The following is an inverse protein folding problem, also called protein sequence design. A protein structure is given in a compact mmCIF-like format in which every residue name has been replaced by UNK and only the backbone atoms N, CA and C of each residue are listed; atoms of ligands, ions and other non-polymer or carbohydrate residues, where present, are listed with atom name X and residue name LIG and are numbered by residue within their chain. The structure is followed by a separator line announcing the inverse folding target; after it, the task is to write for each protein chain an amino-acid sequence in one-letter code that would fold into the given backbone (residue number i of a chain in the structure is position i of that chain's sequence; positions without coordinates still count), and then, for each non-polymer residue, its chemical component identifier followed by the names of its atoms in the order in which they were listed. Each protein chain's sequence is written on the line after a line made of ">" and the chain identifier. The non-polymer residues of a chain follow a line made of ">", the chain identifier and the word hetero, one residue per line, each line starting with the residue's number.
data_IF_401789021954
#
_entry.id   IF_401789021954
#
_cell.length_a   1.000
_cell.length_b   1.000
_cell.length_c   1.000
_cell.angle_alpha   90.00
_cell.angle_beta   90.00
_cell.angle_gamma   90.00
#
_symmetry.space_group_name_H-M   'P 1'
#
loop_
_entity.id
_entity.type
_entity.pdbx_description
1 polymer ?
#
# COMPACT_ATOMS: atom_id res chain seq x y z
N UNK A 1 32.34 -0.85 -5.52
CA UNK A 1 32.64 0.23 -6.47
C UNK A 1 33.07 1.99 -4.93
N UNK A 2 33.86 2.72 -5.15
CA UNK A 2 34.40 3.67 -4.36
C UNK A 2 33.52 4.79 -4.92
N UNK A 3 32.75 4.70 -4.35
CA UNK A 3 32.01 6.27 -4.42
C UNK A 3 32.53 7.01 -5.23
N UNK A 4 33.79 8.07 -5.00
CA UNK A 4 34.41 9.03 -5.69
C UNK A 4 34.89 8.83 -7.01
N UNK A 5 34.98 7.33 -7.79
CA UNK A 5 35.12 6.80 -9.29
C UNK A 5 33.86 7.16 -10.06
N UNK A 6 32.72 6.51 -9.19
CA UNK A 6 31.58 6.09 -9.82
C UNK A 6 30.27 7.61 -9.09
N UNK A 7 30.49 8.90 -8.92
CA UNK A 7 30.14 9.74 -8.53
C UNK A 7 29.11 9.71 -9.88
N UNK A 8 29.90 10.64 -10.98
CA UNK A 8 28.60 10.87 -12.23
C UNK A 8 27.65 9.17 -12.30
N UNK A 9 27.84 8.77 -12.80
CA UNK A 9 27.52 7.30 -12.77
C UNK A 9 26.44 7.06 -11.92
N UNK A 10 26.28 7.52 -10.48
CA UNK A 10 25.30 6.90 -9.42
C UNK A 10 24.27 8.43 -9.30
N UNK A 11 24.57 9.48 -10.52
CA UNK A 11 23.15 10.69 -10.15
C UNK A 11 22.84 10.72 -11.44
N UNK A 12 23.54 9.88 -12.82
CA UNK A 12 22.98 9.71 -13.79
C UNK A 12 21.94 8.66 -13.25
N UNK A 13 21.98 7.49 -12.95
CA UNK A 13 21.47 6.80 -12.42
C UNK A 13 20.14 7.43 -11.85
N UNK A 14 19.98 7.65 -10.56
CA UNK A 14 19.32 8.17 -9.42
C UNK A 14 18.28 9.13 -10.21
N UNK A 15 19.05 10.12 -11.00
CA UNK A 15 17.95 11.27 -11.93
C UNK A 15 17.26 10.52 -12.96
N UNK A 16 17.78 9.27 -13.53
CA UNK A 16 16.69 8.38 -14.49
C UNK A 16 15.61 7.53 -13.71
N UNK A 17 15.66 7.01 -12.48
CA UNK A 17 15.01 6.46 -11.88
C UNK A 17 13.87 7.47 -10.95
N UNK A 18 14.33 8.56 -10.62
CA UNK A 18 13.66 9.82 -10.15
C UNK A 18 12.38 10.33 -11.21
N UNK A 19 12.83 10.55 -12.54
CA UNK A 19 12.38 11.32 -13.44
C UNK A 19 10.79 10.05 -13.89
N UNK A 20 11.14 8.75 -13.73
CA UNK A 20 10.11 7.70 -13.77
C UNK A 20 8.84 8.15 -12.64
N UNK A 21 9.65 7.89 -11.62
CA UNK A 21 8.70 8.77 -10.44
C UNK A 21 8.05 9.82 -10.15
N UNK A 22 8.96 10.82 -10.38
CA UNK A 22 7.96 11.92 -10.58
C UNK A 22 7.01 12.07 -11.85
N UNK A 23 6.86 11.41 -12.65
CA UNK A 23 6.37 11.51 -13.91
C UNK A 23 4.99 10.53 -13.82
N UNK A 24 5.28 9.50 -13.25
CA UNK A 24 4.04 8.54 -12.01
C UNK A 24 3.37 8.85 -11.43
N UNK A 25 4.21 9.79 -10.14
CA UNK A 25 3.29 9.26 -9.43
C UNK A 25 3.35 11.49 -8.40
N UNK A 26 3.87 12.37 -8.44
CA UNK A 26 4.29 13.45 -8.28
C UNK A 26 3.12 14.49 -9.40
N UNK A 27 3.21 14.25 -10.58
CA UNK A 27 2.54 15.10 -11.92
C UNK A 27 3.43 16.67 -11.30
N UNK A 28 2.13 17.08 -11.52
CA UNK A 28 2.45 18.96 -11.43
C UNK A 28 1.99 19.64 -9.85
N UNK A 29 2.38 18.30 -9.12
CA UNK A 29 2.42 18.68 -7.89
C UNK A 29 3.68 19.10 -7.17
N UNK A 30 3.11 20.63 -6.60
CA UNK A 30 4.44 21.84 -5.73
C UNK A 30 4.73 21.18 -5.04
N UNK A 31 5.89 20.50 -4.18
CA UNK A 31 6.63 19.59 -3.36
C UNK A 31 7.13 21.03 -2.69
N UNK A 32 6.69 21.73 -1.48
CA UNK A 32 7.27 22.72 -0.45
C UNK A 32 8.62 22.45 0.81
N UNK A 33 8.16 21.17 0.88
CA UNK A 33 8.79 20.29 1.99
C UNK A 33 9.30 18.95 1.86
N UNK A 34 10.73 18.46 1.96
CA UNK A 34 10.76 17.22 2.00
C UNK A 34 10.92 16.87 3.85
N UNK A 35 10.50 15.43 4.02
CA UNK A 35 10.75 14.63 5.14
C UNK A 35 11.46 13.72 4.96
N UNK A 36 12.91 13.76 5.86
CA UNK A 36 13.83 12.43 6.08
C UNK A 36 13.68 11.70 7.10
N UNK A 37 13.40 10.59 6.85
CA UNK A 37 13.27 9.63 8.15
C UNK A 37 14.83 8.55 7.31
N UNK A 38 15.67 8.45 7.46
CA UNK A 38 17.45 8.07 6.97
C UNK A 38 18.17 8.10 7.92
N UNK A 39 18.80 7.03 8.77
CA UNK A 39 19.20 6.71 9.99
C UNK A 39 21.19 7.86 9.67
N UNK A 40 21.71 7.89 8.25
CA UNK A 40 22.88 8.75 8.18
C UNK A 40 22.33 10.16 8.23
N UNK A 41 21.48 10.60 6.87
CA UNK A 41 21.28 12.02 6.60
C UNK A 41 20.31 12.71 8.41
N UNK A 42 19.82 11.67 8.48
CA UNK A 42 19.07 11.83 10.00
C UNK A 42 19.97 12.65 11.23
N UNK A 43 21.26 11.92 10.92
CA UNK A 43 21.87 11.82 12.24
C UNK A 43 22.51 12.97 11.61
N UNK A 44 23.17 13.29 10.66
CA UNK A 44 23.62 14.44 9.90
C UNK A 44 23.24 15.83 10.59
N UNK A 45 21.79 16.40 9.67
CA UNK A 45 20.95 16.77 10.23
C UNK A 45 20.74 17.26 11.55
N UNK A 46 20.55 15.88 12.52
CA UNK A 46 20.37 16.54 13.93
C UNK A 46 21.59 16.39 14.75
N UNK A 47 22.78 16.00 14.33
CA UNK A 47 24.61 15.92 14.93
C UNK A 47 24.55 17.19 14.72
N UNK A 48 25.51 17.86 14.16
CA UNK A 48 26.18 18.50 13.37
C UNK A 48 25.39 20.29 13.23
N UNK A 49 24.16 19.72 12.09
CA UNK A 49 23.50 20.61 12.03
C UNK A 49 22.65 21.45 12.37
N UNK A 50 21.99 20.49 13.40
CA UNK A 50 20.63 20.92 14.18
C UNK A 50 21.34 21.43 15.06
N UNK A 51 22.30 21.72 15.76
CA UNK A 51 22.89 22.56 16.59
C UNK A 51 23.09 23.99 16.40
N UNK A 52 23.48 24.09 14.81
CA UNK A 52 23.65 25.18 14.73
C UNK A 52 21.92 25.99 14.02
N UNK A 53 20.88 25.31 13.84
CA UNK A 53 19.93 25.35 13.12
C UNK A 53 18.64 25.44 14.30
N UNK A 54 19.10 24.54 15.35
CA UNK A 54 17.79 24.11 16.50
C UNK A 54 16.88 23.69 16.24
N UNK A 55 16.22 23.17 15.46
CA UNK A 55 15.05 22.82 15.17
C UNK A 55 15.03 21.15 14.22
N UNK A 56 16.24 20.38 13.60
CA UNK A 56 16.12 19.53 12.58
C UNK A 56 15.49 20.45 11.11
N UNK A 57 15.69 21.15 10.74
CA UNK A 57 15.34 21.85 9.37
C UNK A 57 16.54 22.31 8.94
N UNK A 58 16.77 22.28 7.51
CA UNK A 58 17.40 22.89 6.73
C UNK A 58 17.16 23.20 5.86
N UNK A 59 17.50 24.42 5.09
CA UNK A 59 17.33 25.33 3.79
C UNK A 59 17.81 24.39 2.63
N UNK A 60 17.32 24.39 1.27
CA UNK A 60 17.95 23.75 0.35
C UNK A 60 19.75 24.10 -0.08
N UNK A 61 19.97 25.73 0.28
CA UNK A 61 20.93 25.89 -0.14
C UNK A 61 22.49 25.35 0.92
N UNK A 62 22.18 25.47 2.53
CA UNK A 62 22.98 24.61 3.29
C UNK A 62 23.00 23.46 3.19
N UNK A 63 22.27 22.69 2.64
CA UNK A 63 21.97 21.50 2.17
C UNK A 63 23.02 20.90 1.01
N UNK A 64 22.47 22.01 0.03
CA UNK A 64 23.64 21.61 -1.35
C UNK A 64 24.97 21.50 -0.61
N UNK A 65 25.52 22.89 0.11
CA UNK A 65 26.54 23.17 0.29
C UNK A 65 27.45 22.14 1.57
N UNK A 66 26.89 21.37 1.92
CA UNK A 66 27.13 19.74 2.57
C UNK A 66 27.05 18.52 2.04
N UNK A 67 26.24 18.78 0.73
CA UNK A 67 26.55 17.59 -0.40
C UNK A 67 28.21 18.09 -1.08
N UNK A 68 27.94 18.76 -0.99
CA UNK A 68 28.97 19.86 -2.26
C UNK A 68 30.75 19.23 -1.17
N UNK A 69 30.63 19.59 -0.13
CA UNK A 69 31.57 19.12 1.18
C UNK A 69 31.75 17.30 1.01
N UNK A 70 30.20 16.65 1.65
CA UNK A 70 30.93 15.15 1.37
C UNK A 70 31.65 14.50 0.02
N UNK A 71 30.85 15.51 -1.15
CA UNK A 71 31.96 15.26 -2.52
C UNK A 71 33.10 15.32 -2.79
N UNK A 72 33.51 16.55 -2.30
CA UNK A 72 34.67 16.85 -2.34
C UNK A 72 35.69 16.72 -1.21
N UNK A 73 35.65 16.08 -0.53
CA UNK A 73 36.59 15.51 0.74
C UNK A 73 36.73 14.39 0.47
N UNK A 74 37.82 13.96 1.20
CA UNK A 74 38.09 12.81 1.90
C UNK A 74 37.33 11.78 2.75
N UNK A 75 37.36 10.67 2.99
CA UNK A 75 36.84 9.92 4.35
C UNK A 75 37.13 10.75 5.40
N UNK A 76 38.37 10.77 5.86
CA UNK A 76 38.82 11.18 6.86
C UNK A 76 38.77 13.03 7.67
N UNK A 77 38.44 13.41 6.27
CA UNK A 77 37.95 14.60 6.75
C UNK A 77 36.70 14.67 7.06
N UNK A 78 35.92 13.54 6.31
CA UNK A 78 34.28 13.50 6.43
C UNK A 78 34.01 13.28 8.23
N UNK A 79 34.79 12.20 8.85
CA UNK A 79 34.53 11.58 9.36
C UNK A 79 34.85 13.04 10.68
N UNK A 80 36.15 13.57 10.62
CA UNK A 80 36.37 14.27 11.53
C UNK A 80 35.08 15.44 11.46
N UNK A 81 34.82 16.13 10.49
CA UNK A 81 33.77 17.03 9.96
C UNK A 81 32.69 16.82 10.62
N UNK A 82 31.93 15.57 10.56
CA UNK A 82 30.22 15.50 11.17
C UNK A 82 30.63 14.26 12.00
N UNK A 83 31.72 13.39 12.85
CA UNK A 83 31.83 13.41 13.99
C UNK A 83 30.89 11.71 13.89
N UNK A 84 31.05 10.93 13.03
CA UNK A 84 30.83 10.19 12.06
C UNK A 84 31.59 8.73 11.91
N UNK A 85 31.52 7.38 12.18
CA UNK A 85 32.59 6.53 11.78
C UNK A 85 32.45 6.22 10.71
N UNK A 86 34.13 6.21 10.31
CA UNK A 86 34.51 5.56 8.96
C UNK A 86 33.62 4.86 7.85
N UNK A 87 33.27 3.74 8.49
CA UNK A 87 32.80 2.94 8.23
C UNK A 87 30.70 2.96 7.77
N UNK A 88 30.73 4.38 8.10
CA UNK A 88 29.26 5.19 7.61
C UNK A 88 29.36 5.82 6.30
N UNK A 89 30.73 6.44 6.19
CA UNK A 89 31.09 7.51 5.19
C UNK A 89 30.36 6.98 3.60
N UNK A 90 30.30 5.61 3.58
CA UNK A 90 29.94 5.71 2.36
C UNK A 90 28.47 5.62 2.13
N UNK A 91 27.72 5.16 2.85
CA UNK A 91 26.59 5.33 3.63
C UNK A 91 26.10 6.18 3.23
N UNK A 92 26.44 7.30 4.19
CA UNK A 92 26.24 8.83 3.95
C UNK A 92 26.11 9.33 2.64
N UNK A 93 27.44 9.44 1.91
CA UNK A 93 27.54 9.85 0.54
C UNK A 93 26.44 9.62 -0.38
N UNK A 94 26.14 7.96 -0.25
CA UNK A 94 24.74 7.70 -0.43
C UNK A 94 23.24 8.40 -0.46
N UNK A 95 23.12 8.16 0.75
CA UNK A 95 21.72 8.86 1.30
C UNK A 95 22.14 10.91 0.95
N UNK A 96 23.20 11.15 0.96
CA UNK A 96 22.72 12.79 0.53
C UNK A 96 22.91 12.55 -0.51
N UNK A 97 23.22 12.13 -1.97
CA UNK A 97 22.56 11.88 -2.99
C UNK A 97 21.86 11.52 -3.76
N UNK A 98 20.87 10.33 -2.76
CA UNK A 98 19.47 10.67 -3.13
C UNK A 98 18.99 11.88 -2.69
N UNK A 99 18.55 12.00 -1.27
CA UNK A 99 17.98 13.25 -1.18
C UNK A 99 18.66 14.88 -1.87
N UNK A 100 19.48 14.98 -2.44
CA UNK A 100 20.01 15.72 -2.93
C UNK A 100 19.16 15.94 -4.45
N UNK A 101 18.95 14.61 -5.23
CA UNK A 101 18.45 14.12 -6.42
C UNK A 101 17.02 14.81 -6.13
N UNK A 102 16.20 14.50 -5.01
CA UNK A 102 14.69 13.94 -4.64
C UNK A 102 15.01 15.68 -4.51
N UNK A 103 15.70 16.60 -3.45
CA UNK A 103 15.13 17.88 -3.62
C UNK A 103 15.19 18.65 -4.78
N UNK A 104 16.58 18.89 -5.78
CA UNK A 104 16.51 19.25 -7.27
C UNK A 104 15.14 18.62 -7.73
N UNK A 105 15.08 17.69 -8.18
CA UNK A 105 13.34 17.15 -8.92
C UNK A 105 11.95 17.93 -8.31
N UNK A 106 12.20 18.02 -7.46
CA UNK A 106 10.43 18.50 -6.12
C UNK A 106 10.65 20.01 -6.24
N UNK A 107 12.21 20.47 -6.44
CA UNK A 107 11.64 22.29 -6.19
C UNK A 107 11.65 22.54 -4.51
N UNK A 108 12.24 21.55 -3.81
CA UNK A 108 11.48 22.07 -2.39
C UNK A 108 12.56 23.08 -1.53
N UNK A 109 11.67 23.71 -0.49
CA UNK A 109 12.92 24.33 -0.03
C UNK A 109 12.89 24.29 1.27
N UNK A 110 12.80 23.48 1.94
CA UNK A 110 12.76 22.82 3.34
C UNK A 110 13.22 21.46 3.20
N UNK A 111 13.90 21.09 3.86
CA UNK A 111 14.51 19.64 4.61
C UNK A 111 14.19 19.34 5.58
N UNK A 112 13.21 18.31 6.30
CA UNK A 112 12.90 18.33 7.67
C UNK A 112 13.76 16.95 8.18
N UNK A 113 14.37 16.25 8.97
CA UNK A 113 14.92 15.50 10.00
C UNK A 113 14.05 15.52 10.94
N UNK A 114 13.07 14.43 11.13
CA UNK A 114 12.64 14.85 12.93
C UNK A 114 12.95 13.71 13.76
N UNK A 115 14.36 13.13 13.37
CA UNK A 115 15.15 12.39 14.19
C UNK A 115 14.49 11.16 14.90
N UNK A 116 13.40 10.61 13.89
CA UNK A 116 13.09 9.15 14.37
C UNK A 116 13.72 7.97 13.15
N UNK A 117 13.54 6.80 13.95
CA UNK A 117 14.27 5.75 12.76
C UNK A 117 13.26 4.38 12.77
N UNK A 118 13.48 3.36 12.08
CA UNK A 118 12.77 2.38 11.76
C UNK A 118 12.76 1.69 13.19
N UNK A 119 13.06 1.76 13.91
CA UNK A 119 13.49 1.36 15.40
C UNK A 119 12.29 1.68 16.18
N UNK A 120 12.22 3.41 16.50
CA UNK A 120 11.26 3.98 17.07
C UNK A 120 9.62 3.87 16.48
N UNK A 121 9.43 3.50 15.17
CA UNK A 121 8.43 3.28 14.40
C UNK A 121 8.15 1.71 14.92
N UNK A 122 8.85 0.89 15.01
CA UNK A 122 8.52 -1.00 15.12
C UNK A 122 8.06 -0.70 16.70
N UNK A 123 8.90 0.37 17.94
CA UNK A 123 8.51 0.39 19.46
C UNK A 123 7.19 1.21 19.45
N UNK A 124 6.85 1.95 18.41
CA UNK A 124 5.53 2.58 18.63
C UNK A 124 4.39 1.64 18.28
N UNK A 125 4.27 0.88 17.21
CA UNK A 125 3.59 0.01 16.51
C UNK A 125 3.29 -1.03 17.28
N UNK A 126 4.39 -1.84 18.50
CA UNK A 126 4.16 -2.71 19.40
C UNK A 126 3.37 -2.36 20.46
N UNK A 127 3.73 -0.54 21.15
CA UNK A 127 3.28 0.00 22.33
C UNK A 127 1.53 0.08 21.88
N UNK A 128 1.23 0.18 20.43
CA UNK A 128 0.30 0.56 20.28
C UNK A 128 -0.77 -0.81 20.62
N UNK A 129 -0.46 -1.99 19.57
CA UNK A 129 -1.13 -3.42 20.07
C UNK A 129 -1.34 -3.93 21.47
N UNK A 130 -0.25 -3.93 22.40
CA UNK A 130 -0.17 -3.66 23.66
C UNK A 130 -0.98 -2.98 24.83
N UNK A 131 -1.29 -1.74 23.93
CA UNK A 131 -2.56 -0.45 24.26
C UNK A 131 -1.97 0.10 25.85
N UNK A 132 -0.53 -0.08 25.43
CA UNK A 132 0.36 0.92 26.20
C UNK A 132 0.46 2.44 25.63
N UNK A 133 -0.01 2.72 24.20
CA UNK A 133 -0.33 4.10 23.53
C UNK A 133 -1.32 4.38 23.50
N UNK A 134 -1.72 5.54 23.43
CA UNK A 134 -3.44 5.50 22.99
C UNK A 134 -3.39 5.86 21.30
N UNK A 135 -4.06 5.25 20.48
CA UNK A 135 -3.99 4.86 19.23
C UNK A 135 -4.45 6.67 19.12
N UNK A 136 -3.56 7.04 18.23
CA UNK A 136 -3.69 8.35 17.87
C UNK A 136 -3.44 8.61 16.20
N UNK A 137 -3.43 7.56 15.30
CA UNK A 137 -3.67 7.33 13.73
C UNK A 137 -4.12 6.07 13.60
N UNK A 138 -4.90 5.86 12.20
CA UNK A 138 -5.53 5.24 11.50
C UNK A 138 -4.68 4.39 10.28
N UNK A 139 -3.75 3.50 10.81
CA UNK A 139 -2.61 2.91 9.66
C UNK A 139 -3.58 1.99 8.45
N UNK A 140 -5.04 1.69 9.20
CA UNK A 140 -5.43 0.89 8.48
C UNK A 140 -6.23 1.39 7.10
N UNK A 141 -6.82 2.90 7.73
CA UNK A 141 -7.09 3.78 6.58
C UNK A 141 -6.50 4.69 6.01
N UNK A 142 -4.81 4.27 6.11
CA UNK A 142 -3.57 4.74 5.15
C UNK A 142 -3.79 3.50 4.33
N UNK A 143 -3.80 2.75 4.63
CA UNK A 143 -3.59 0.99 3.34
C UNK A 143 -4.93 1.28 2.59
N UNK A 144 -6.14 1.28 3.33
CA UNK A 144 -7.23 1.81 2.75
C UNK A 144 -7.36 2.90 1.40
N UNK A 145 -6.49 3.78 1.81
CA UNK A 145 -6.64 4.86 0.94
C UNK A 145 -5.63 4.84 0.23
N UNK A 146 -4.32 3.92 -0.09
CA UNK A 146 -3.20 3.75 -0.89
C UNK A 146 -3.95 2.89 -2.21
N UNK A 147 -4.96 2.05 -1.37
CA UNK A 147 -6.15 1.03 -2.57
C UNK A 147 -6.88 1.84 -3.38
N UNK A 148 -7.40 2.73 -2.54
CA UNK A 148 -8.29 3.49 -3.30
C UNK A 148 -7.51 4.62 -4.72
N UNK A 149 -6.47 4.63 -4.03
CA UNK A 149 -5.31 6.18 -5.38
C UNK A 149 -4.81 4.17 -5.99
N UNK A 150 -4.72 3.24 -6.37
CA UNK A 150 -4.32 2.73 -6.97
C UNK A 150 -5.80 2.32 -7.98
N UNK A 151 -7.00 1.81 -7.18
CA UNK A 151 -7.84 1.82 -8.19
C UNK A 151 -8.49 2.83 -8.95
N UNK A 152 -8.22 4.15 -8.40
CA UNK A 152 -8.36 5.60 -8.93
C UNK A 152 -7.44 5.47 -10.51
N UNK A 153 -6.27 5.02 -10.07
CA UNK A 153 -4.93 4.94 -10.90
C UNK A 153 -5.41 4.03 -12.62
N UNK A 154 -5.99 3.08 -12.05
CA UNK A 154 -6.61 1.95 -13.04
C UNK A 154 -7.97 1.93 -13.48
N UNK A 155 -8.46 3.42 -13.45
CA UNK A 155 -9.66 3.56 -13.78
C UNK A 155 -11.07 2.64 -13.10
N UNK A 156 -10.92 2.46 -11.96
CA UNK A 156 -11.59 1.60 -10.99
C UNK A 156 -13.06 2.50 -11.07
N UNK A 157 -14.29 2.34 -10.86
CA UNK A 157 -15.67 2.95 -10.55
C UNK A 157 -15.95 3.16 -8.57
N UNK A 158 -15.81 4.29 -8.38
CA UNK A 158 -15.70 4.88 -6.70
C UNK A 158 -16.50 4.22 -6.31
N UNK A 159 -17.85 4.46 -7.08
CA UNK A 159 -19.11 4.14 -6.20
C UNK A 159 -19.48 2.57 -6.39
N UNK A 160 -18.96 2.31 -7.24
CA UNK A 160 -19.39 0.63 -7.20
C UNK A 160 -18.04 -0.41 -6.29
N UNK A 161 -17.01 0.10 -6.20
CA UNK A 161 -15.92 -0.49 -4.89
C UNK A 161 -17.00 -0.32 -3.66
N UNK A 162 -17.55 1.17 -3.33
CA UNK A 162 -18.29 1.44 -2.43
C UNK A 162 -19.30 0.48 -1.66
N UNK A 163 -20.19 -0.09 -2.48
CA UNK A 163 -21.15 -0.92 -2.60
C UNK A 163 -20.45 -1.76 -2.78
N UNK A 164 -19.53 -2.60 -3.31
CA UNK A 164 -19.27 -3.98 -3.19
C UNK A 164 -18.61 -3.93 -1.57
N UNK A 165 -17.83 -3.14 -1.17
CA UNK A 165 -17.33 -2.79 -0.06
C UNK A 165 -17.95 -3.21 1.00
N UNK A 166 -19.50 -2.37 0.88
CA UNK A 166 -20.81 -2.29 1.87
C UNK A 166 -21.56 -3.74 2.14
N UNK A 167 -21.12 -4.60 0.63
CA UNK A 167 -22.28 -5.63 0.52
C UNK A 167 -20.98 -6.94 1.19
N UNK A 168 -19.69 -6.78 0.74
CA UNK A 168 -18.85 -7.96 1.27
C UNK A 168 -18.83 -8.00 2.66
N UNK A 169 -18.72 -6.91 3.72
CA UNK A 169 -18.19 -6.04 4.80
C UNK A 169 -19.74 -6.75 5.52
N UNK A 170 -21.23 -6.32 5.08
CA UNK A 170 -22.52 -6.78 5.97
C UNK A 170 -22.63 -8.65 5.68
N UNK A 171 -21.63 -9.39 5.18
CA UNK A 171 -21.52 -10.59 4.26
C UNK A 171 -20.66 -11.37 5.73
N UNK A 172 -19.73 -10.51 5.64
CA UNK A 172 -18.47 -11.19 6.43
C UNK A 172 -18.33 -10.69 7.92
N UNK A 173 -18.98 -9.21 8.02
CA UNK A 173 -19.69 -9.11 9.55
C UNK A 173 -20.88 -10.38 10.14
N UNK A 174 -21.48 -10.37 10.04
CA UNK A 174 -23.00 -11.48 10.13
C UNK A 174 -22.71 -12.99 9.73
N UNK A 175 -21.22 -13.26 9.31
CA UNK A 175 -20.66 -14.58 9.14
C UNK A 175 -19.41 -14.86 10.10
N UNK A 176 -19.09 -14.22 10.98
CA UNK A 176 -17.74 -13.92 11.91
C UNK A 176 -17.98 -15.32 12.70
N UNK A 177 -18.56 -15.94 13.51
CA UNK A 177 -18.85 -17.06 13.55
C UNK A 177 -18.88 -18.44 13.22
N UNK A 178 -18.46 -18.67 11.93
CA UNK A 178 -18.47 -19.43 10.78
C UNK A 178 -17.26 -19.40 10.38
N UNK A 179 -16.95 -18.18 9.92
CA UNK A 179 -15.05 -18.12 9.31
C UNK A 179 -14.52 -18.08 10.54
N UNK A 180 -14.51 -17.54 11.23
CA UNK A 180 -13.70 -17.35 12.54
C UNK A 180 -12.47 -16.51 12.01
N UNK A 181 -12.75 -15.46 10.99
CA UNK A 181 -11.63 -14.66 10.73
C UNK A 181 -11.64 -12.91 11.74
N UNK A 182 -10.75 -12.26 11.67
CA UNK A 182 -10.43 -11.42 12.30
C UNK A 182 -10.91 -10.05 11.88
N UNK A 183 -9.35 -9.59 11.94
CA UNK A 183 -9.75 -7.57 11.78
C UNK A 183 -9.25 -7.81 10.32
N UNK A 184 -8.24 -8.50 10.73
CA UNK A 184 -6.92 -7.93 9.47
C UNK A 184 -7.92 -8.75 8.42
N UNK A 185 -8.02 -9.87 8.37
CA UNK A 185 -9.13 -10.76 7.32
C UNK A 185 -9.98 -9.88 5.98
N UNK A 186 -10.84 -9.24 7.48
CA UNK A 186 -11.91 -8.50 6.95
C UNK A 186 -11.25 -6.80 6.69
N UNK A 187 -9.67 -6.07 6.53
CA UNK A 187 -8.91 -5.25 5.98
C UNK A 187 -8.70 -6.01 4.27
N UNK A 188 -8.31 -7.15 4.13
CA UNK A 188 -7.89 -7.90 3.10
C UNK A 188 -9.24 -7.45 2.49
N UNK A 189 -10.22 -8.24 2.79
CA UNK A 189 -11.84 -8.39 2.15
C UNK A 189 -11.78 -6.79 1.86
N UNK A 190 -11.73 -5.36 2.34
CA UNK A 190 -12.21 -4.51 1.81
C UNK A 190 -11.22 -3.84 0.67
N UNK A 191 -9.77 -4.62 0.75
CA UNK A 191 -8.98 -4.01 -0.12
C UNK A 191 -9.11 -4.65 -1.49
N UNK A 192 -9.50 -5.89 -1.60
CA UNK A 192 -9.84 -6.72 -2.18
C UNK A 192 -11.31 -6.37 -2.88
N UNK A 193 -12.42 -5.22 -2.36
CA UNK A 193 -13.43 -4.76 -3.02
C UNK A 193 -13.09 -3.47 -3.65
N UNK A 194 -12.45 -2.95 -3.49
CA UNK A 194 -11.54 -1.65 -4.20
C UNK A 194 -11.32 -2.14 -5.15
N UNK A 195 -10.06 -3.08 -5.42
CA UNK A 195 -9.20 -3.13 -6.40
C UNK A 195 -9.97 -4.40 -7.46
N UNK A 196 -11.35 -5.02 -7.25
CA UNK A 196 -11.64 -6.02 -7.65
C UNK A 196 -11.79 -6.02 -9.64
N UNK A 197 -11.84 -4.29 -10.02
CA UNK A 197 -11.65 -4.56 -11.48
C UNK A 197 -10.67 -3.56 -12.02
N UNK A 198 -9.41 -3.73 -11.71
CA UNK A 198 -8.52 -2.75 -11.51
C UNK A 198 -7.78 -3.17 -13.07
N UNK A 199 -7.92 -4.31 -13.49
CA UNK A 199 -7.04 -5.00 -14.82
C UNK A 199 -8.21 -5.06 -15.80
N UNK A 200 -9.74 -4.24 -15.51
CA UNK A 200 -9.81 -3.72 -16.83
C UNK A 200 -9.09 -2.54 -17.99
N UNK A 201 -8.28 -2.04 -16.82
CA UNK A 201 -7.56 -0.79 -17.97
C UNK A 201 -7.02 -1.30 -18.66
N UNK A 202 -6.18 -2.60 -18.55
CA UNK A 202 -5.73 -3.56 -19.61
C UNK A 202 -6.06 -4.31 -20.30
N UNK A 203 -7.14 -5.28 -20.09
CA UNK A 203 -7.80 -6.37 -20.50
C UNK A 203 -9.56 -6.39 -19.89
N UNK A 204 -10.68 -6.87 -20.49
CA UNK A 204 -11.81 -7.03 -20.23
C UNK A 204 -12.11 -8.52 -20.59
N UNK A 205 -10.78 -9.46 -21.30
CA UNK A 205 -11.35 -10.64 -21.71
C UNK A 205 -10.71 -11.46 -20.41
N UNK A 206 -9.36 -10.76 -20.08
CA UNK A 206 -8.21 -11.52 -19.15
C UNK A 206 -8.10 -10.80 -18.03
N UNK A 207 -9.35 -10.10 -17.32
CA UNK A 207 -9.43 -9.04 -16.51
C UNK A 207 -8.78 -9.62 -15.12
N UNK A 208 -9.34 -10.95 -14.37
CA UNK A 208 -9.06 -11.67 -13.23
C UNK A 208 -7.12 -11.87 -13.56
N UNK A 209 -6.46 -12.36 -14.54
CA UNK A 209 -4.98 -12.50 -14.96
C UNK A 209 -4.58 -10.72 -14.43
N UNK A 210 -5.55 -9.86 -15.20
CA UNK A 210 -4.67 -8.67 -14.91
C UNK A 210 -4.52 -7.89 -14.06
N UNK A 211 -5.55 -8.44 -13.31
CA UNK A 211 -5.70 -7.55 -11.39
C UNK A 211 -5.03 -8.26 -11.02
N UNK A 212 -4.90 -9.62 -10.96
CA UNK A 212 -3.74 -10.43 -10.10
C UNK A 212 -2.56 -9.72 -10.60
N UNK A 213 -2.24 -9.02 -11.48
CA UNK A 213 -0.47 -8.83 -12.16
C UNK A 213 -0.18 -7.58 -11.52
N UNK A 214 -1.47 -6.38 -11.84
CA UNK A 214 -1.49 -5.35 -11.45
C UNK A 214 -1.37 -5.11 -9.74
N UNK A 215 -2.23 -5.96 -9.04
CA UNK A 215 -1.65 -5.45 -7.63
C UNK A 215 -0.49 -6.28 -7.53
N UNK A 216 -0.11 -7.27 -7.59
CA UNK A 216 1.20 -7.96 -7.19
C UNK A 216 2.10 -6.87 -7.55
N UNK A 217 2.45 -6.27 -8.87
CA UNK A 217 3.47 -5.55 -9.37
C UNK A 217 3.08 -4.22 -8.65
N UNK A 218 1.95 -3.61 -7.80
CA UNK A 218 1.91 -2.31 -7.00
C UNK A 218 2.18 -2.52 -5.76
N UNK A 219 2.72 -1.43 -5.02
CA UNK A 219 3.13 -1.62 -3.74
C UNK A 219 2.12 -0.88 -2.77
N UNK A 220 1.58 -1.79 -1.88
CA UNK A 220 0.25 -1.09 -1.03
C UNK A 220 0.85 -1.17 0.33
N UNK A 221 1.49 0.36 0.65
CA UNK A 221 1.53 0.44 1.93
C UNK A 221 1.37 -0.28 3.09
N UNK A 222 1.62 -0.85 4.24
CA UNK A 222 0.88 -1.71 5.23
C UNK A 222 0.70 -2.72 4.90
N UNK A 223 0.62 -3.49 3.91
CA UNK A 223 0.59 -5.28 3.60
C UNK A 223 2.00 -5.63 3.67
N UNK A 224 2.28 -6.49 4.05
CA UNK A 224 3.03 -7.75 3.77
C UNK A 224 3.11 -8.32 2.32
N UNK A 225 3.99 -8.74 1.57
CA UNK A 225 4.22 -9.69 0.32
C UNK A 225 2.87 -10.60 0.27
N UNK A 226 2.81 -11.45 1.16
CA UNK A 226 1.93 -12.30 1.55
C UNK A 226 0.68 -11.75 1.81
N UNK A 227 0.23 -10.82 2.13
CA UNK A 227 -1.31 -10.13 2.51
C UNK A 227 -1.55 -9.74 1.23
N UNK A 228 -0.43 -9.18 0.56
CA UNK A 228 -0.64 -8.72 -1.22
C UNK A 228 -1.27 -10.08 -2.08
N UNK A 229 -0.67 -11.04 -1.77
CA UNK A 229 -0.86 -12.07 -2.77
C UNK A 229 -2.14 -12.60 -1.97
N UNK A 230 -2.36 -12.38 -0.83
CA UNK A 230 -4.06 -13.06 -0.90
C UNK A 230 -4.94 -11.88 -1.93
N UNK A 231 -4.97 -10.90 -1.27
CA UNK A 231 -5.51 -9.92 -2.11
C UNK A 231 -5.62 -10.06 -3.78
N UNK A 232 -4.64 -9.96 -4.12
CA UNK A 232 -4.40 -10.83 -5.54
C UNK A 232 -4.74 -11.76 -5.86
N UNK A 233 -5.07 -12.97 -5.48
CA UNK A 233 -5.76 -14.11 -5.64
C UNK A 233 -7.15 -13.88 -5.12
N UNK A 234 -7.86 -13.42 -4.43
CA UNK A 234 -9.15 -12.94 -4.07
C UNK A 234 -9.90 -12.28 -5.40
N UNK A 235 -8.97 -11.34 -5.19
CA UNK A 235 -9.44 -10.87 -6.62
C UNK A 235 -9.37 -11.42 -8.00
N UNK A 236 -8.86 -12.16 -8.11
CA UNK A 236 -8.35 -12.97 -9.29
C UNK A 236 -9.02 -14.19 -9.68
N UNK A 237 -9.77 -14.47 -8.43
CA UNK A 237 -10.76 -15.67 -8.85
C UNK A 237 -11.99 -15.27 -8.11
N UNK A 238 -12.01 -13.92 -8.58
CA UNK A 238 -13.52 -13.16 -8.23
C UNK A 238 -14.19 -13.36 -9.79
N UNK A 239 -13.40 -13.29 -10.69
CA UNK A 239 -13.53 -13.40 -12.13
C UNK A 239 -13.27 -14.81 -12.91
N UNK A 240 -12.42 -15.50 -12.48
CA UNK A 240 -12.05 -16.95 -12.92
C UNK A 240 -12.67 -18.11 -12.01
N UNK A 241 -12.25 -19.03 -12.53
CA UNK A 241 -12.85 -20.34 -11.78
C UNK A 241 -12.05 -20.45 -10.70
N UNK A 242 -12.07 -21.11 -9.90
CA UNK A 242 -10.91 -21.16 -8.57
C UNK A 242 -10.05 -22.31 -8.68
N UNK A 243 -8.86 -22.05 -8.91
CA UNK A 243 -7.94 -23.31 -8.90
C UNK A 243 -7.78 -23.84 -7.79
N UNK A 244 -8.31 -25.11 -7.07
CA UNK A 244 -8.56 -25.70 -5.93
C UNK A 244 -6.58 -26.57 -5.74
N UNK A 245 -5.85 -26.58 -7.10
CA UNK A 245 -4.55 -26.83 -6.60
C UNK A 245 -3.69 -25.93 -6.15
N UNK A 246 -3.85 -25.12 -6.00
CA UNK A 246 -3.13 -23.79 -4.97
C UNK A 246 -3.41 -24.35 -3.52
N UNK A 247 -3.75 -25.69 -3.14
CA UNK A 247 -3.93 -25.81 -1.53
C UNK A 247 -2.84 -26.56 -1.60
N UNK A 248 -2.11 -27.46 -2.50
CA UNK A 248 -0.47 -28.10 -2.73
C UNK A 248 0.47 -27.34 -3.33
N UNK A 249 0.31 -25.57 -3.61
CA UNK A 249 1.57 -24.77 -3.79
C UNK A 249 2.25 -24.74 -3.04
N UNK A 250 3.48 -25.08 -3.34
CA UNK A 250 4.74 -23.99 -2.65
C UNK A 250 4.35 -22.74 -2.67
N UNK A 251 5.31 -22.38 -1.31
CA UNK A 251 4.87 -21.00 -0.54
C UNK A 251 3.12 -20.14 -0.28
N UNK A 252 2.32 -21.28 -0.52
CA UNK A 252 0.85 -20.83 0.12
C UNK A 252 0.54 -21.61 1.30
N UNK A 253 0.47 -21.40 2.77
CA UNK A 253 0.07 -22.62 3.97
C UNK A 253 -1.48 -22.78 3.84
N UNK A 254 -1.66 -23.65 4.26
CA UNK A 254 -2.99 -23.59 4.52
C UNK A 254 -4.20 -22.94 5.16
N UNK A 255 -3.63 -22.23 6.16
CA UNK A 255 -4.17 -21.00 6.59
C UNK A 255 -4.89 -19.74 5.20
N UNK A 256 -3.46 -19.15 4.66
CA UNK A 256 -3.68 -18.55 3.44
C UNK A 256 -4.37 -18.75 2.34
N UNK A 257 -4.86 -20.31 2.35
CA UNK A 257 -5.46 -20.92 1.62
C UNK A 257 -6.79 -20.98 1.68
N UNK A 258 -6.86 -21.19 2.75
CA UNK A 258 -8.14 -20.78 3.52
C UNK A 258 -9.02 -19.72 3.47
N UNK A 259 -8.22 -18.68 3.53
CA UNK A 259 -8.31 -16.99 3.60
C UNK A 259 -8.73 -16.90 2.22
N UNK A 260 -7.92 -17.28 1.69
CA UNK A 260 -8.39 -16.61 0.33
C UNK A 260 -9.34 -17.68 -0.34
N UNK A 261 -9.94 -18.97 -0.21
CA UNK A 261 -11.13 -19.51 -0.33
C UNK A 261 -12.55 -18.53 0.46
N UNK A 262 -12.22 -18.45 1.56
CA UNK A 262 -13.62 -17.59 2.12
C UNK A 262 -13.85 -16.40 1.75
N UNK A 263 -12.83 -15.64 1.69
CA UNK A 263 -12.73 -13.96 1.09
C UNK A 263 -13.39 -13.41 -0.61
N UNK A 264 -12.76 -14.73 -1.42
CA UNK A 264 -13.20 -15.15 -2.58
C UNK A 264 -14.88 -15.27 -2.57
N UNK A 265 -15.25 -16.17 -1.71
CA UNK A 265 -16.73 -16.12 -1.96
C UNK A 265 -17.42 -15.66 -1.42
N UNK A 266 -17.06 -14.30 -0.64
CA UNK A 266 -17.87 -13.38 -0.29
C UNK A 266 -17.73 -12.07 -1.23
N UNK A 267 -16.62 -11.94 -1.97
CA UNK A 267 -16.47 -11.20 -3.18
C UNK A 267 -17.24 -11.48 -4.04
N UNK A 268 -17.36 -12.88 -4.42
CA UNK A 268 -18.29 -13.33 -5.87
C UNK A 268 -19.79 -13.43 -5.34
N UNK A 269 -20.43 -13.07 -3.83
CA UNK A 269 -21.59 -13.06 -3.92
C UNK A 269 -22.10 -11.54 -4.00
N UNK A 270 -20.80 -10.54 -3.81
CA UNK A 270 -21.09 -8.86 -3.47
C UNK A 270 -21.19 -8.82 -4.86
N UNK A 271 -20.46 -9.28 -6.03
CA UNK A 271 -20.18 -9.28 -7.28
C UNK A 271 -21.50 -9.44 -7.95
N UNK A 272 -22.04 -10.19 -7.76
CA UNK A 272 -23.44 -11.04 -7.77
C UNK A 272 -24.30 -10.10 -8.03
N UNK A 273 -24.47 -9.23 -6.96
CA UNK A 273 -25.51 -8.85 -6.46
C UNK A 273 -25.38 -7.18 -6.51
N UNK A 274 -24.61 -6.93 -7.48
CA UNK A 274 -24.31 -5.52 -8.45
C UNK A 274 -23.84 -6.19 -9.91
N UNK A 275 -24.01 -7.22 -10.66
CA UNK A 275 -23.95 -7.15 -11.84
C UNK A 275 -24.09 -6.48 -12.85
N UNK A 276 -25.34 -6.03 -12.73
CA UNK A 276 -25.63 -4.71 -13.75
C UNK A 276 -24.84 -3.58 -13.83
N UNK A 277 -24.03 -3.23 -12.40
CA UNK A 277 -22.61 -2.29 -12.15
C UNK A 277 -23.94 -0.75 -12.05
N UNK A 278 -25.18 -0.82 -11.69
CA UNK A 278 -26.22 0.38 -11.56
C UNK A 278 -26.01 -0.02 -9.60
N UNK A 279 -25.59 -0.64 -8.72
CA UNK A 279 -25.45 -0.12 -7.49
C UNK A 279 -26.73 -0.09 -7.01
N UNK A 280 -27.84 -1.26 -7.69
CA UNK A 280 -29.26 -0.85 -7.18
C UNK A 280 -29.40 -1.58 -6.16
N UNK A 281 -28.88 -2.41 -5.14
CA UNK A 281 -28.26 -3.22 -3.97
C UNK A 281 -27.97 -2.14 -3.06
N UNK A 282 -29.17 -1.29 -2.59
CA UNK A 282 -28.24 -0.09 -1.57
C UNK A 282 -27.94 -0.57 -0.23
N UNK A 283 -29.55 -1.00 0.15
CA UNK A 283 -29.68 -1.60 1.78
C UNK A 283 -29.49 -2.71 2.06
N UNK A 284 -28.56 -3.61 2.41
CA UNK A 284 -28.84 -5.10 2.53
C UNK A 284 -28.28 -5.45 3.91
N UNK A 285 -29.08 -6.19 4.30
CA UNK A 285 -28.70 -6.95 5.44
C UNK A 285 -28.50 -8.56 5.69
N UNK A 286 -27.32 -8.98 6.09
CA UNK A 286 -27.10 -10.33 6.48
C UNK A 286 -27.59 -10.98 7.53
N UNK A 287 -27.99 -11.83 8.13
CA UNK A 287 -28.46 -12.51 9.14
C UNK A 287 -28.13 -13.81 8.59
N UNK A 288 -27.88 -14.45 9.51
CA UNK A 288 -27.13 -16.34 9.70
C UNK A 288 -28.40 -16.83 10.45
N UNK A 289 -29.31 -17.65 9.64
CA UNK A 289 -30.50 -18.29 10.80
C UNK A 289 -29.59 -20.28 10.47
N UNK A 290 -29.39 -20.88 11.45
CA UNK A 290 -29.21 -22.12 11.27
C UNK A 290 -27.89 -22.13 10.03
N UNK A 291 -27.67 -23.09 9.30
CA UNK A 291 -26.95 -23.09 8.29
C UNK A 291 -27.38 -22.52 7.27
N UNK A 292 -28.07 -21.20 6.83
CA UNK A 292 -28.46 -20.79 5.98
C UNK A 292 -28.10 -18.58 6.19
N UNK A 293 -27.62 -18.20 5.29
CA UNK A 293 -26.88 -16.82 4.78
C UNK A 293 -28.56 -16.18 4.76
N UNK A 294 -29.10 -15.62 5.21
CA UNK A 294 -30.15 -14.85 4.56
C UNK A 294 -29.97 -13.20 4.33
N UNK A 295 -30.03 -12.94 2.92
CA UNK A 295 -29.29 -11.74 2.51
C UNK A 295 -30.98 -11.21 1.99
N UNK A 296 -31.25 -10.06 2.65
CA UNK A 296 -32.66 -9.20 2.45
C UNK A 296 -31.75 -7.99 1.95
N UNK A 297 -32.75 -7.42 0.69
CA UNK A 297 -32.52 -6.21 0.12
C UNK A 297 -33.33 -5.66 -0.72
N UNK A 298 -33.64 -4.27 0.18
CA UNK A 298 -34.49 -3.57 -0.05
C UNK A 298 -34.07 -2.32 -1.09
N UNK A 299 -34.61 -2.83 -2.48
CA UNK A 299 -34.75 -1.77 -3.63
C UNK A 299 -35.84 -1.45 -3.98
N UNK A 300 -36.19 -0.20 -4.65
CA UNK A 300 -37.23 0.28 -5.78
C UNK A 300 -36.81 -0.29 -7.50
N UNK A 301 -35.39 -0.94 -7.41
CA UNK A 301 -34.91 -1.13 -8.96
C UNK A 301 -35.45 -2.15 -9.82
N UNK A 302 -35.34 -3.07 -9.97
CA UNK A 302 -35.62 -3.83 -11.24
C UNK A 302 -34.44 -5.01 -11.00
N UNK A 303 -34.69 -5.93 -10.07
CA UNK A 303 -33.40 -6.58 -10.15
C UNK A 303 -32.98 -8.04 -10.87
N UNK A 304 -34.26 -8.17 -11.94
CA UNK A 304 -34.21 -9.32 -12.60
C UNK A 304 -32.97 -9.98 -12.83
N UNK A 305 -31.64 -9.39 -13.60
CA UNK A 305 -30.87 -10.00 -13.82
C UNK A 305 -29.45 -10.06 -12.54
N UNK A 306 -29.63 -9.96 -11.47
CA UNK A 306 -28.95 -9.89 -10.24
C UNK A 306 -29.61 -11.27 -9.64
N UNK A 307 -31.21 -11.58 -9.84
CA UNK A 307 -31.66 -12.35 -9.39
C UNK A 307 -31.36 -13.60 -10.07
N UNK A 308 -31.23 -13.40 -11.32
CA UNK A 308 -31.19 -14.46 -12.36
C UNK A 308 -29.74 -15.30 -12.96
N UNK A 309 -28.55 -14.60 -11.99
CA UNK A 309 -27.58 -14.91 -12.03
C UNK A 309 -27.07 -15.03 -10.76
N UNK A 310 -27.44 -15.02 -9.64
CA UNK A 310 -27.06 -15.20 -8.30
C UNK A 310 -26.76 -16.77 -7.86
N UNK A 311 -27.91 -17.85 -8.41
CA UNK A 311 -27.52 -19.24 -7.99
C UNK A 311 -26.18 -19.41 -8.30
N UNK A 312 -25.50 -19.62 -9.50
CA UNK A 312 -24.34 -19.67 -10.14
C UNK A 312 -23.39 -19.56 -9.59
N UNK A 313 -23.17 -17.96 -8.88
CA UNK A 313 -22.25 -17.09 -8.42
C UNK A 313 -22.07 -17.48 -6.81
N UNK A 314 -23.40 -18.24 -6.65
CA UNK A 314 -23.66 -19.14 -5.12
C UNK A 314 -23.10 -19.89 -4.61
N UNK A 315 -22.81 -20.78 -5.66
CA UNK A 315 -22.56 -22.25 -5.64
C UNK A 315 -21.14 -22.32 -4.82
N UNK A 316 -20.11 -21.49 -5.34
CA UNK A 316 -18.55 -21.59 -4.52
C UNK A 316 -18.70 -20.82 -2.99
N UNK A 317 -19.93 -20.52 -2.72
CA UNK A 317 -20.10 -19.90 -1.36
C UNK A 317 -20.76 -21.09 -0.49
N UNK A 318 -21.74 -22.19 -1.13
CA UNK A 318 -22.05 -23.21 -0.42
C UNK A 318 -21.25 -24.17 0.35
#
# INVERSE_FOLDING_TARGET
>A
VRPSENGPLLEELLEAQLSVFRKMYLKDRVIENIIVVDDYISALILGKLGKVAGSGYLDRDSMASYMNYLHDHTDMEIVRYFDTPEENVPLLRISSAIVRQVALMTDAKMIWAPGVSLCDGMVYEYAEEYKLLAQVHDFEQDIVTCARGISKRYMGSKRRAETLEQIALTIFDSMKRVHGMGRRERLLLRIATLLHDCGKYISMVNLGECSYAIIMATEIIGLSHREREIVANIVRYNHLEFDYSMENSEGIDREEYLTIVKLTAILQIANALDRSHKQKCRDIKAVRKDDKLILTITTNEDITLERGLFGSRAEFFR
#
